data_IF_227283158220
#
_entry.id   IF_227283158220
#
_cell.length_a   1.000
_cell.length_b   1.000
_cell.length_c   1.000
_cell.angle_alpha   90.00
_cell.angle_beta   90.00
_cell.angle_gamma   90.00
#
_symmetry.space_group_name_H-M   'P 1'
#
loop_
_entity.id
_entity.type
_entity.pdbx_description
1 polymer ?
#
# COMPACT_ATOMS: atom_id res chain seq x y z
N UNK A 1 5.33 -25.02 19.06
CA UNK A 1 4.67 -24.17 19.76
C UNK A 1 4.26 -23.63 18.36
N UNK A 2 2.82 -23.40 17.50
CA UNK A 2 2.44 -23.02 16.28
C UNK A 2 2.05 -21.91 17.18
N UNK A 3 2.67 -20.58 16.73
CA UNK A 3 2.30 -19.00 16.77
C UNK A 3 0.65 -19.67 16.48
N UNK A 4 -0.56 -18.66 16.81
CA UNK A 4 -1.28 -18.34 16.66
C UNK A 4 -1.44 -17.29 15.70
N UNK A 5 -1.42 -17.50 14.56
CA UNK A 5 -1.27 -16.49 13.45
C UNK A 5 -1.88 -15.11 13.46
N UNK A 6 -3.47 -14.80 13.72
CA UNK A 6 -3.94 -14.00 14.50
C UNK A 6 -4.41 -14.21 15.65
N UNK A 7 -4.80 -13.22 16.94
CA UNK A 7 -5.52 -13.37 17.71
C UNK A 7 -6.91 -13.52 17.88
N UNK A 8 -8.19 -14.35 18.39
CA UNK A 8 -9.34 -14.72 18.11
C UNK A 8 -9.93 -12.96 18.25
N UNK A 9 -9.24 -11.82 18.77
CA UNK A 9 -10.05 -10.67 18.89
C UNK A 9 -10.53 -9.81 17.58
N UNK A 10 -9.14 -9.70 16.48
CA UNK A 10 -8.90 -8.89 15.76
C UNK A 10 -10.00 -10.13 14.24
N UNK A 11 -10.17 -10.85 14.42
CA UNK A 11 -10.76 -11.83 13.12
C UNK A 11 -12.52 -11.27 13.60
N UNK A 12 -12.35 -10.19 14.38
CA UNK A 12 -14.20 -10.41 14.81
C UNK A 12 -14.53 -8.69 14.93
N UNK A 13 -13.77 -7.83 14.90
CA UNK A 13 -13.56 -6.64 14.55
C UNK A 13 -13.99 -5.99 13.21
N UNK A 14 -15.02 -5.20 12.86
CA UNK A 14 -15.47 -4.98 11.94
C UNK A 14 -15.22 -3.08 11.88
N UNK A 15 -15.42 -2.21 10.85
CA UNK A 15 -15.29 -0.74 10.75
C UNK A 15 -16.43 -0.38 11.96
N UNK A 16 -17.81 -0.68 11.89
CA UNK A 16 -18.88 -0.44 12.62
C UNK A 16 -18.74 -0.62 14.28
N UNK A 17 -17.86 -1.75 14.50
CA UNK A 17 -18.03 -2.01 15.93
C UNK A 17 -16.45 -2.21 16.89
N UNK A 18 -15.73 -1.22 15.83
CA UNK A 18 -14.25 -1.71 16.60
C UNK A 18 -13.97 -1.15 17.85
N UNK A 19 -14.32 0.11 18.08
CA UNK A 19 -14.45 0.72 19.60
C UNK A 19 -14.99 0.09 20.44
N UNK A 20 -15.80 -0.92 20.30
CA UNK A 20 -16.65 -1.44 21.36
C UNK A 20 -15.87 -2.94 21.91
N UNK A 21 -15.48 -3.74 20.57
CA UNK A 21 -14.68 -4.76 20.48
C UNK A 21 -13.29 -4.54 21.38
N UNK A 22 -12.59 -3.50 20.98
CA UNK A 22 -11.23 -3.65 21.22
C UNK A 22 -10.89 -3.00 22.93
N UNK A 23 -12.08 -2.19 23.31
CA UNK A 23 -12.15 -1.87 24.97
C UNK A 23 -10.88 -1.36 25.19
N UNK A 24 -9.74 -0.88 25.14
CA UNK A 24 -8.51 -0.20 25.30
C UNK A 24 -8.33 -0.32 26.08
N UNK A 25 -9.46 0.43 27.15
CA UNK A 25 -8.63 1.02 28.66
C UNK A 25 -8.72 -0.81 29.83
N UNK A 26 -9.56 -1.55 29.13
CA UNK A 26 -8.92 -3.28 29.97
C UNK A 26 -7.74 -4.00 29.26
N UNK A 27 -7.47 -3.36 28.12
CA UNK A 27 -6.59 -4.30 28.03
C UNK A 27 -5.10 -4.06 28.37
N UNK A 28 -3.97 -5.35 28.74
CA UNK A 28 -2.63 -5.22 29.87
C UNK A 28 -2.01 -4.56 28.04
N UNK A 29 -0.90 -3.58 28.97
CA UNK A 29 0.11 -3.50 27.72
C UNK A 29 0.67 -4.61 26.82
N UNK A 30 0.88 -5.79 27.24
CA UNK A 30 0.86 -7.11 26.00
C UNK A 30 -0.22 -7.57 25.30
N UNK A 31 -1.37 -7.28 25.32
CA UNK A 31 -2.24 -7.81 24.96
C UNK A 31 -2.44 -6.41 23.83
N UNK A 32 -2.07 -5.19 23.99
CA UNK A 32 -1.83 -4.13 23.05
C UNK A 32 -0.73 -4.06 22.19
N UNK A 33 0.43 -4.75 22.76
CA UNK A 33 1.23 -4.84 21.81
C UNK A 33 1.09 -5.74 21.01
N UNK A 34 0.62 -7.12 21.16
CA UNK A 34 0.65 -7.99 20.06
C UNK A 34 -1.16 -7.56 19.03
N UNK A 35 -2.21 -7.03 19.84
CA UNK A 35 -2.73 -6.62 18.55
C UNK A 35 -2.03 -5.53 17.41
N UNK A 36 -1.47 -4.74 18.24
CA UNK A 36 -0.49 -3.99 16.90
C UNK A 36 0.39 -4.89 16.37
N UNK A 37 0.99 -5.67 16.92
CA UNK A 37 1.62 -7.01 16.22
C UNK A 37 0.85 -7.79 14.93
N UNK A 38 -0.89 -8.06 15.39
CA UNK A 38 -1.40 -8.70 14.20
C UNK A 38 -1.86 -7.69 13.28
N UNK A 39 -2.71 -6.14 13.74
CA UNK A 39 -2.67 -5.27 12.91
C UNK A 39 -1.68 -4.92 11.88
N UNK A 40 -0.39 -4.67 12.02
CA UNK A 40 0.59 -4.53 10.92
C UNK A 40 0.53 -5.41 10.49
N UNK A 41 0.61 -6.96 10.26
CA UNK A 41 0.44 -8.13 9.76
C UNK A 41 -0.49 -7.85 8.86
N UNK A 42 -1.94 -7.60 9.22
CA UNK A 42 -3.06 -7.60 8.43
C UNK A 42 -2.95 -6.52 7.12
N UNK A 43 -2.04 -5.21 7.90
CA UNK A 43 -1.83 -4.39 6.92
C UNK A 43 -0.90 -5.28 5.93
N UNK A 44 0.25 -5.27 5.86
CA UNK A 44 1.08 -6.00 4.96
C UNK A 44 0.59 -6.75 3.96
N UNK A 45 -0.80 -8.00 4.57
CA UNK A 45 -1.23 -9.22 4.07
C UNK A 45 -2.42 -8.00 2.95
N UNK A 46 -2.89 -7.06 3.76
CA UNK A 46 -3.88 -6.27 2.66
C UNK A 46 -2.97 -5.65 1.49
N UNK A 47 -2.01 -5.32 1.36
CA UNK A 47 -1.46 -4.19 0.76
C UNK A 47 -0.94 -5.84 -0.79
N UNK A 48 -0.24 -6.18 -0.16
CA UNK A 48 -0.05 -7.95 -1.28
C UNK A 48 -1.15 -8.07 -2.00
N UNK A 49 -2.59 -8.61 -1.23
CA UNK A 49 -3.53 -9.01 -1.57
C UNK A 49 -4.28 -7.53 -2.86
N UNK A 50 -4.20 -6.63 -1.83
CA UNK A 50 -4.25 -5.31 -3.20
C UNK A 50 -3.69 -5.42 -4.56
N UNK A 51 -2.63 -5.27 -4.01
CA UNK A 51 -1.62 -5.47 -5.37
C UNK A 51 -1.86 -6.28 -6.03
N UNK A 52 -2.31 -7.53 -6.09
CA UNK A 52 -2.25 -9.18 -6.92
C UNK A 52 -3.80 -8.49 -7.29
N UNK A 53 -4.25 -7.91 -6.72
CA UNK A 53 -6.00 -7.53 -7.32
C UNK A 53 -6.18 -6.67 -8.44
N UNK A 54 -5.20 -5.59 -7.92
CA UNK A 54 -4.82 -4.33 -8.79
C UNK A 54 -4.08 -5.21 -10.65
N UNK A 55 -3.49 -5.99 -10.26
CA UNK A 55 -2.75 -7.11 -11.53
C UNK A 55 -3.56 -7.63 -12.53
N UNK A 56 -4.34 -8.80 -11.57
CA UNK A 56 -5.60 -9.20 -12.05
C UNK A 56 -6.80 -8.08 -12.53
N UNK A 57 -7.17 -6.88 -12.01
CA UNK A 57 -8.03 -6.19 -12.66
C UNK A 57 -7.48 -5.38 -14.08
N UNK A 58 -6.13 -5.01 -14.04
CA UNK A 58 -5.38 -4.30 -15.57
C UNK A 58 -5.25 -5.55 -16.42
N UNK A 59 -5.53 -6.76 -16.49
CA UNK A 59 -5.57 -7.96 -17.07
C UNK A 59 -7.16 -8.07 -17.40
N UNK A 60 -8.05 -7.61 -17.06
CA UNK A 60 -9.01 -8.04 -17.33
C UNK A 60 -9.86 -7.00 -18.41
N UNK A 61 -9.35 -5.38 -17.77
CA UNK A 61 -9.53 -4.44 -18.34
C UNK A 61 -9.37 -4.78 -20.18
N UNK A 62 -10.26 -3.50 -20.64
CA UNK A 62 -10.18 -3.98 -22.55
C UNK A 62 -8.97 -3.03 -22.45
N UNK A 63 -8.44 -3.46 -23.91
CA UNK A 63 -7.07 -2.76 -24.24
C UNK A 63 -6.99 -1.31 -24.49
N UNK A 64 -6.28 -0.61 -23.94
CA UNK A 64 -6.54 1.12 -23.91
C UNK A 64 -7.58 1.80 -23.02
N UNK A 65 -8.36 1.23 -21.90
CA UNK A 65 -8.98 1.41 -21.19
C UNK A 65 -8.01 1.65 -20.11
N UNK A 66 -8.50 2.74 -19.33
CA UNK A 66 -7.96 3.44 -17.82
C UNK A 66 -8.68 3.58 -16.85
N UNK A 67 -9.77 3.76 -17.25
CA UNK A 67 -11.05 3.75 -16.68
C UNK A 67 -12.11 2.63 -16.57
N UNK A 68 -12.94 1.94 -15.68
CA UNK A 68 -13.81 1.10 -15.40
C UNK A 68 -14.97 1.17 -14.44
N UNK A 69 -16.15 1.63 -14.87
CA UNK A 69 -17.28 2.05 -13.69
C UNK A 69 -17.79 0.98 -13.47
N UNK A 70 -17.57 0.52 -12.39
CA UNK A 70 -18.65 -0.67 -11.57
C UNK A 70 -19.94 -1.02 -10.86
N UNK A 71 -20.82 -1.50 -10.54
CA UNK A 71 -21.84 -1.22 -9.81
C UNK A 71 -21.88 -0.64 -8.56
N UNK A 72 -20.67 -0.39 -7.81
CA UNK A 72 -20.65 0.22 -6.34
C UNK A 72 -19.43 1.05 -6.22
N UNK A 73 -18.43 0.82 -7.39
CA UNK A 73 -16.92 1.83 -6.97
C UNK A 73 -16.81 1.77 -8.50
N UNK A 74 -16.07 3.37 -9.13
CA UNK A 74 -14.94 3.12 -10.31
C UNK A 74 -13.69 2.70 -9.86
N UNK A 75 -12.85 2.53 -11.16
CA UNK A 75 -11.60 2.13 -10.82
C UNK A 75 -10.44 2.87 -11.75
N UNK A 76 -9.88 3.27 -11.79
CA UNK A 76 -8.98 4.27 -12.67
C UNK A 76 -7.23 3.97 -12.56
N UNK A 77 -6.60 3.38 -13.31
CA UNK A 77 -5.18 3.56 -13.62
C UNK A 77 -4.95 4.92 -14.42
N UNK A 78 -4.36 5.50 -13.62
CA UNK A 78 -3.62 6.37 -13.67
C UNK A 78 -1.73 6.65 -14.22
N UNK A 79 -1.47 7.04 -15.21
CA UNK A 79 0.11 6.67 -15.61
C UNK A 79 0.76 7.73 -14.44
N UNK A 80 1.59 7.44 -13.83
CA UNK A 80 2.82 8.06 -13.01
C UNK A 80 4.09 7.76 -13.10
N UNK A 81 4.87 8.87 -12.96
CA UNK A 81 6.64 8.91 -12.73
C UNK A 81 7.18 9.14 -11.45
N UNK A 82 8.03 8.69 -11.18
CA UNK A 82 8.73 8.56 -9.94
C UNK A 82 10.06 9.05 -10.84
N UNK A 83 10.43 9.98 -10.17
CA UNK A 83 11.94 10.95 -10.19
C UNK A 83 13.02 9.51 -9.41
N UNK A 84 13.20 8.55 -10.25
CA UNK A 84 14.44 8.29 -10.15
C UNK A 84 15.92 8.36 -9.30
N UNK A 85 15.95 9.80 -9.19
CA UNK A 85 17.56 10.18 -8.81
C UNK A 85 17.17 10.63 -7.34
N UNK A 86 17.84 10.72 -6.25
CA UNK A 86 18.56 11.57 -5.77
C UNK A 86 18.37 13.02 -5.74
N UNK A 87 18.01 13.71 -4.66
CA UNK A 87 18.14 15.27 -5.25
C UNK A 87 19.06 15.86 -6.33
N UNK A 88 18.83 15.93 -7.69
CA UNK A 88 19.39 15.91 -8.16
C UNK A 88 20.19 17.56 -8.25
N UNK A 89 19.23 18.45 -7.58
CA UNK A 89 20.35 20.24 -7.61
C UNK A 89 21.80 19.47 -6.55
N UNK A 90 21.19 19.10 -5.44
CA UNK A 90 22.49 18.67 -4.33
C UNK A 90 23.51 17.93 -4.76
N UNK A 91 23.31 17.04 -5.76
CA UNK A 91 24.03 15.87 -6.10
C UNK A 91 24.74 16.79 -7.11
N UNK A 92 24.52 17.41 -8.03
CA UNK A 92 25.37 18.19 -9.05
C UNK A 92 26.16 18.98 -8.55
N UNK A 93 25.48 19.95 -7.30
CA UNK A 93 26.32 20.88 -6.32
C UNK A 93 28.06 20.34 -6.04
N UNK A 94 27.81 18.68 -5.46
CA UNK A 94 28.39 18.06 -5.04
C UNK A 94 29.55 17.22 -5.71
N UNK A 95 28.89 17.12 -6.96
CA UNK A 95 29.43 16.08 -7.85
C UNK A 95 29.90 16.56 -8.73
N UNK A 96 29.49 17.25 -9.11
CA UNK A 96 29.70 17.97 -10.87
C UNK A 96 28.54 17.36 -11.69
N UNK A 97 28.75 18.24 -13.11
CA UNK A 97 27.36 17.84 -14.36
C UNK A 97 27.96 16.56 -14.34
N UNK A 98 29.27 16.13 -15.15
CA UNK A 98 29.71 15.22 -15.61
C UNK A 98 29.31 13.95 -14.64
N UNK A 99 29.68 13.76 -13.44
CA UNK A 99 29.33 12.09 -12.33
C UNK A 99 27.52 12.35 -12.46
N UNK A 100 26.94 13.60 -12.20
CA UNK A 100 25.77 13.22 -12.04
C UNK A 100 24.91 12.47 -13.07
N UNK A 101 25.18 13.21 -14.60
CA UNK A 101 25.01 12.53 -15.71
C UNK A 101 25.12 11.29 -15.76
N UNK A 102 26.56 10.80 -15.85
CA UNK A 102 26.84 9.28 -15.58
C UNK A 102 26.05 8.22 -14.93
N UNK A 103 25.91 8.71 -13.95
CA UNK A 103 24.96 8.25 -12.70
C UNK A 103 23.28 8.50 -12.77
N UNK A 104 22.87 9.19 -13.49
CA UNK A 104 21.49 9.49 -13.55
C UNK A 104 20.77 8.17 -13.33
N UNK A 105 19.71 7.77 -12.42
CA UNK A 105 18.78 6.76 -12.94
C UNK A 105 17.22 7.32 -13.27
N UNK A 106 17.30 6.40 -14.48
CA UNK A 106 15.90 7.15 -15.65
C UNK A 106 14.74 7.28 -14.66
N UNK A 107 13.78 7.75 -14.66
CA UNK A 107 12.40 7.82 -14.32
C UNK A 107 12.04 6.42 -13.93
N UNK A 108 11.86 6.01 -13.34
CA UNK A 108 10.70 4.72 -12.91
C UNK A 108 9.15 5.66 -12.94
N UNK A 109 8.97 4.78 -14.60
CA UNK A 109 6.79 4.77 -14.19
C UNK A 109 6.28 3.21 -13.79
N UNK A 110 5.09 4.19 -13.55
CA UNK A 110 4.54 2.93 -13.11
C UNK A 110 2.98 3.66 -12.75
N UNK A 111 1.89 2.86 -12.81
CA UNK A 111 0.62 3.40 -12.65
C UNK A 111 0.01 2.79 -11.55
N UNK A 112 -0.61 4.33 -11.10
CA UNK A 112 -1.22 4.40 -10.00
C UNK A 112 -2.93 4.12 -10.23
N UNK A 113 -3.38 2.69 -9.68
CA UNK A 113 -4.54 2.32 -9.55
C UNK A 113 -5.41 3.05 -8.37
N UNK A 114 -6.33 3.79 -8.25
CA UNK A 114 -7.78 4.43 -7.69
C UNK A 114 -8.92 3.77 -7.70
N UNK A 115 -9.79 3.36 -6.66
CA UNK A 115 -10.32 2.98 -6.44
C UNK A 115 -11.47 4.08 -5.89
N UNK A 116 -12.41 4.73 -6.60
CA UNK A 116 -13.15 5.71 -5.76
C UNK A 116 -15.09 5.06 -5.89
N UNK A 117 -15.96 5.21 -4.77
CA UNK A 117 -16.89 4.86 -4.39
C UNK A 117 -17.97 6.26 -5.10
#
# INVERSE_FOLDING_TARGET
MTKKYASALTATITPDNWEEKLNLPQLSLDDVTDLIGDFKRMEALGKKLTGYLKSAARARMPDDEDFYEGPRFALQFNPRSRSGALDEVKITEEMGEEWTEAHRKPPIEYEEMRVSA
#
